data_IF_576657304845
#
_entry.id   IF_576657304845
#
_cell.length_a   1.000
_cell.length_b   1.000
_cell.length_c   1.000
_cell.angle_alpha   90.00
_cell.angle_beta   90.00
_cell.angle_gamma   90.00
#
_symmetry.space_group_name_H-M   'P 1'
#
loop_
_entity.id
_entity.type
_entity.pdbx_description
1 polymer ?
#
# COMPACT_ATOMS: atom_id res chain seq x y z
N UNK A 1 -18.37 -20.75 -14.17
CA UNK A 1 -16.83 -20.28 -12.67
C UNK A 1 -18.06 -19.75 -11.67
N UNK A 2 -18.22 -19.97 -10.36
CA UNK A 2 -18.75 -18.95 -9.36
C UNK A 2 -17.58 -18.02 -9.16
N UNK A 3 -17.84 -16.73 -9.44
CA UNK A 3 -17.26 -15.47 -8.78
C UNK A 3 -18.22 -15.06 -7.42
N UNK A 4 -17.48 -16.46 -6.93
CA UNK A 4 -17.13 -16.04 -5.41
C UNK A 4 -16.20 -15.29 -4.55
N UNK A 5 -16.74 -13.74 -3.55
CA UNK A 5 -15.87 -12.89 -2.92
C UNK A 5 -15.31 -13.93 -1.58
N UNK A 6 -14.21 -14.22 -1.49
CA UNK A 6 -14.01 -14.96 0.16
C UNK A 6 -13.56 -13.67 0.95
N UNK A 7 -14.23 -13.24 1.76
CA UNK A 7 -14.48 -12.74 3.16
C UNK A 7 -13.32 -13.99 4.69
N UNK A 8 -12.45 -13.08 4.72
CA UNK A 8 -11.74 -13.75 6.07
C UNK A 8 -12.26 -12.71 7.33
N UNK A 9 -12.76 -13.39 8.27
CA UNK A 9 -13.92 -13.19 9.36
C UNK A 9 -12.90 -13.22 10.96
N UNK A 10 -12.24 -11.98 11.32
CA UNK A 10 -12.42 -11.96 12.65
C UNK A 10 -13.61 -12.32 13.69
N UNK A 11 -13.77 -13.53 14.31
CA UNK A 11 -14.94 -13.76 15.12
C UNK A 11 -14.93 -14.70 16.18
N UNK A 12 -16.02 -14.78 17.49
CA UNK A 12 -15.93 -15.48 18.27
C UNK A 12 -16.30 -16.89 17.90
N UNK A 13 -15.33 -18.21 18.34
CA UNK A 13 -15.76 -19.43 17.76
C UNK A 13 -16.78 -20.04 18.94
N UNK A 14 -17.12 -19.67 20.08
CA UNK A 14 -17.96 -20.23 21.11
C UNK A 14 -16.93 -20.95 22.46
N UNK A 15 -15.92 -20.20 22.11
CA UNK A 15 -14.62 -21.24 22.83
C UNK A 15 -14.21 -20.19 24.14
N UNK A 16 -14.07 -18.67 23.74
CA UNK A 16 -13.56 -17.48 24.91
C UNK A 16 -12.82 -17.03 23.53
N UNK A 17 -12.27 -17.70 22.57
CA UNK A 17 -10.42 -17.02 21.64
C UNK A 17 -11.37 -16.73 20.44
N UNK A 18 -10.77 -15.50 19.99
CA UNK A 18 -10.69 -15.35 18.67
C UNK A 18 -10.53 -16.20 17.36
N UNK A 19 -11.56 -16.03 16.93
CA UNK A 19 -10.81 -17.27 15.33
C UNK A 19 -11.13 -16.89 14.14
N UNK A 20 -10.63 -17.14 13.32
CA UNK A 20 -10.68 -16.60 11.93
C UNK A 20 -11.68 -17.56 10.96
N UNK A 21 -12.75 -17.27 10.53
CA UNK A 21 -13.24 -17.98 9.57
C UNK A 21 -13.28 -17.65 8.18
N UNK A 22 -13.62 -18.24 6.95
CA UNK A 22 -13.71 -17.68 5.70
C UNK A 22 -14.85 -17.71 5.39
N UNK A 23 -15.40 -16.72 4.48
CA UNK A 23 -16.75 -16.95 4.39
C UNK A 23 -16.95 -16.84 2.28
N UNK A 24 -17.40 -17.02 1.76
CA UNK A 24 -17.36 -16.73 0.25
C UNK A 24 -18.90 -16.20 -0.25
N UNK A 25 -18.80 -14.62 -0.17
CA UNK A 25 -19.84 -14.15 -0.88
C UNK A 25 -20.30 -14.67 -2.41
N UNK A 26 -21.87 -14.75 -3.08
CA UNK A 26 -22.05 -14.61 -4.68
C UNK A 26 -21.66 -13.14 -4.73
N UNK A 27 -20.67 -12.74 -5.46
CA UNK A 27 -20.24 -11.52 -6.47
C UNK A 27 -21.34 -11.57 -7.34
N UNK A 28 -22.60 -10.53 -7.23
CA UNK A 28 -23.54 -9.83 -8.48
C UNK A 28 -22.69 -9.04 -8.83
N UNK A 29 -22.16 -8.80 -10.23
CA UNK A 29 -22.09 -7.08 -10.77
C UNK A 29 -22.70 -5.83 -10.58
N UNK A 30 -24.38 -6.53 -10.31
CA UNK A 30 -25.32 -5.39 -10.21
C UNK A 30 -25.58 -5.36 -9.05
N UNK A 31 -25.11 -5.65 -7.82
CA UNK A 31 -25.38 -6.25 -6.40
C UNK A 31 -24.62 -5.71 -5.85
N UNK A 32 -24.35 -4.53 -4.63
CA UNK A 32 -23.11 -4.95 -3.35
C UNK A 32 -23.97 -5.98 -2.86
N UNK A 33 -22.37 -6.97 -1.92
CA UNK A 33 -23.00 -8.06 -0.80
C UNK A 33 -22.93 -7.41 0.42
N UNK A 34 -24.36 -7.95 0.71
CA UNK A 34 -24.98 -7.95 2.02
C UNK A 34 -24.21 -8.96 2.53
N UNK A 35 -23.09 -8.78 3.09
CA UNK A 35 -22.83 -10.08 4.01
C UNK A 35 -23.61 -10.60 5.14
N UNK A 36 -24.45 -11.64 5.05
CA UNK A 36 -24.65 -12.30 6.55
C UNK A 36 -23.77 -13.11 7.13
N UNK A 37 -23.02 -12.18 7.75
CA UNK A 37 -22.04 -12.97 8.98
C UNK A 37 -22.70 -13.67 9.57
N UNK A 38 -21.36 -14.52 10.26
CA UNK A 38 -22.09 -15.76 10.59
C UNK A 38 -22.43 -15.26 11.97
N UNK A 39 -22.96 -16.36 12.90
CA UNK A 39 -23.88 -16.28 14.21
C UNK A 39 -23.07 -16.23 15.74
N UNK A 40 -22.77 -15.11 15.74
CA UNK A 40 -21.98 -14.89 16.59
C UNK A 40 -21.34 -13.12 16.44
N UNK A 41 -20.48 -12.80 17.59
CA UNK A 41 -19.66 -11.97 17.69
C UNK A 41 -18.77 -11.61 16.48
N UNK A 42 -18.96 -11.30 15.62
CA UNK A 42 -17.81 -10.56 14.61
C UNK A 42 -17.20 -9.08 14.84
N UNK A 43 -16.23 -9.25 15.53
CA UNK A 43 -15.02 -8.16 15.32
C UNK A 43 -14.22 -7.07 14.31
N UNK A 44 -14.27 -8.06 12.84
CA UNK A 44 -13.11 -7.61 11.51
C UNK A 44 -13.68 -8.33 10.75
N UNK A 45 -14.38 -7.97 9.56
CA UNK A 45 -14.69 -8.56 8.47
C UNK A 45 -13.38 -7.81 7.14
N UNK A 46 -12.89 -8.50 6.14
CA UNK A 46 -12.08 -8.33 5.32
C UNK A 46 -12.64 -8.06 4.49
N UNK A 47 -12.27 -6.64 3.58
CA UNK A 47 -13.21 -6.63 2.40
C UNK A 47 -12.72 -4.86 2.00
N UNK A 48 -13.54 -4.50 1.17
CA UNK A 48 -13.88 -2.88 0.61
C UNK A 48 -15.07 -2.65 0.88
N UNK A 49 -15.04 -1.25 1.00
CA UNK A 49 -16.00 -0.48 1.11
C UNK A 49 -17.23 -0.45 0.21
N UNK A 50 -16.61 -0.58 -1.12
CA UNK A 50 -17.41 -0.59 -2.62
C UNK A 50 -17.72 -1.88 -3.16
N UNK A 51 -17.48 -2.96 -2.40
CA UNK A 51 -18.01 -4.69 -2.23
C UNK A 51 -18.90 -4.56 -1.29
N UNK A 52 -18.60 -4.77 -0.04
CA UNK A 52 -19.34 -5.06 0.87
C UNK A 52 -20.46 -3.31 1.36
N UNK A 53 -21.53 -3.18 1.49
CA UNK A 53 -22.34 -2.39 2.12
C UNK A 53 -22.72 -2.89 3.37
N UNK A 54 -22.79 -1.52 4.69
CA UNK A 54 -23.69 -2.21 5.46
C UNK A 54 -23.09 -3.33 6.25
N UNK A 55 -21.96 -3.47 6.30
CA UNK A 55 -21.17 -3.83 7.45
C UNK A 55 -21.56 -4.24 8.44
N UNK A 56 -21.85 -4.75 9.71
CA UNK A 56 -22.53 -4.32 10.96
C UNK A 56 -20.60 -4.72 12.12
N UNK A 57 -19.44 -4.91 11.06
CA UNK A 57 -18.34 -4.84 11.78
C UNK A 57 -17.37 -4.16 10.66
N UNK A 58 -16.82 -3.18 11.57
CA UNK A 58 -15.46 -2.69 10.48
C UNK A 58 -14.73 -3.57 9.40
N UNK A 59 -14.70 -3.04 8.11
CA UNK A 59 -13.71 -3.83 7.02
C UNK A 59 -12.57 -3.01 7.37
N UNK A 60 -11.93 -4.49 6.74
CA UNK A 60 -10.10 -4.52 6.28
C UNK A 60 -10.03 -4.64 5.41
N UNK A 61 -9.54 -4.13 4.19
CA UNK A 61 -9.06 -3.98 3.06
C UNK A 61 -7.41 -4.55 3.49
N UNK A 62 -6.67 -3.80 4.31
CA UNK A 62 -5.37 -5.01 4.39
C UNK A 62 -5.61 -5.99 4.91
N UNK A 63 -6.68 -7.04 5.59
CA UNK A 63 -6.84 -8.22 5.62
C UNK A 63 -7.11 -8.63 4.73
N UNK A 64 -7.77 -8.37 4.12
CA UNK A 64 -8.48 -8.57 2.17
C UNK A 64 -6.78 -8.96 1.61
N UNK A 65 -6.41 -7.70 1.30
CA UNK A 65 -5.22 -8.43 0.34
C UNK A 65 -4.16 -9.09 0.59
N UNK A 66 -4.17 -9.25 2.18
CA UNK A 66 -3.18 -10.07 2.70
C UNK A 66 -4.13 -11.45 2.59
N UNK A 67 -4.93 -11.58 2.70
CA UNK A 67 -5.60 -13.01 2.70
C UNK A 67 -5.76 -13.86 1.11
N UNK A 68 -6.06 -12.47 0.16
CA UNK A 68 -5.81 -12.94 -1.15
C UNK A 68 -4.67 -13.13 -1.90
N UNK A 69 -3.38 -12.26 -1.25
CA UNK A 69 -2.54 -12.04 -2.34
C UNK A 69 -0.98 -12.68 -1.39
N UNK A 70 -1.53 -13.02 0.15
CA UNK A 70 -0.42 -13.62 0.44
C UNK A 70 -0.50 -15.43 0.97
N UNK A 71 0.95 -15.33 1.23
CA UNK A 71 0.99 -16.77 1.63
C UNK A 71 1.23 -17.19 3.10
N UNK A 72 0.02 -16.55 3.48
CA UNK A 72 -0.03 -16.26 5.04
C UNK A 72 -0.74 -17.77 5.51
N UNK A 73 -0.42 -18.31 6.71
CA UNK A 73 -1.32 -19.23 7.44
C UNK A 73 -2.58 -18.94 8.65
N UNK A 74 -3.46 -19.19 8.63
CA UNK A 74 -4.68 -19.00 9.67
C UNK A 74 -4.30 -18.49 11.21
N UNK A 75 -3.02 -18.51 11.42
CA UNK A 75 -2.65 -17.98 12.99
C UNK A 75 -2.21 -16.63 12.47
N UNK A 76 -1.37 -16.83 10.91
CA UNK A 76 -0.71 -15.30 10.47
C UNK A 76 -1.62 -14.20 10.24
N UNK A 77 -3.13 -14.81 9.38
CA UNK A 77 -4.02 -13.73 8.80
C UNK A 77 -4.99 -13.63 10.13
N UNK A 78 -5.00 -14.03 11.27
CA UNK A 78 -5.61 -13.75 12.81
C UNK A 78 -4.71 -12.59 13.30
N UNK A 79 -3.18 -13.18 13.49
CA UNK A 79 -2.35 -12.07 13.84
C UNK A 79 -2.38 -10.85 13.16
N UNK A 80 -2.68 -10.36 12.04
CA UNK A 80 -2.87 -9.42 10.97
C UNK A 80 -4.27 -8.42 11.55
N UNK A 81 -5.16 -9.71 11.39
CA UNK A 81 -6.93 -9.12 11.97
C UNK A 81 -6.91 -8.98 13.13
N UNK A 82 -6.17 -8.88 14.39
CA UNK A 82 -6.00 -8.59 15.29
C UNK A 82 -5.19 -7.26 15.71
N UNK A 83 -4.19 -7.30 14.95
CA UNK A 83 -3.78 -6.44 14.56
C UNK A 83 -3.98 -4.69 13.65
N UNK A 84 -5.07 -5.26 12.61
CA UNK A 84 -5.79 -4.30 12.21
C UNK A 84 -6.93 -3.69 12.76
N UNK A 85 -7.56 -4.65 13.80
CA UNK A 85 -8.83 -4.68 15.13
C UNK A 85 -8.28 -3.74 15.94
N UNK A 86 -6.91 -4.03 16.33
CA UNK A 86 -6.41 -2.73 17.65
C UNK A 86 -6.19 -1.51 17.11
N UNK A 87 -5.77 -1.24 15.77
CA UNK A 87 -5.91 0.03 14.82
C UNK A 87 -6.80 0.80 14.88
N UNK A 88 -8.18 0.11 14.02
CA UNK A 88 -9.45 0.60 14.02
C UNK A 88 -10.03 1.10 15.45
N UNK A 89 -9.54 0.14 16.43
CA UNK A 89 -10.55 0.08 17.91
C UNK A 89 -9.70 1.44 18.62
N UNK A 90 -8.23 1.85 18.57
CA UNK A 90 -7.52 2.54 19.40
C UNK A 90 -8.34 3.85 19.59
N UNK A 91 -8.49 4.11 21.41
CA UNK A 91 -9.32 5.53 21.20
C UNK A 91 -7.74 6.47 21.46
N UNK A 92 -7.63 6.63 19.70
CA UNK A 92 -7.09 8.24 19.81
C UNK A 92 -8.13 9.14 18.57
N UNK A 93 -7.90 10.19 18.44
CA UNK A 93 -7.97 10.93 17.62
C UNK A 93 -8.22 10.26 16.05
N UNK A 94 -9.26 10.59 15.21
CA UNK A 94 -9.38 10.97 13.97
C UNK A 94 -8.13 11.82 13.72
N UNK A 95 -6.89 11.16 13.83
CA UNK A 95 -6.47 12.25 13.06
C UNK A 95 -6.22 11.72 12.05
N UNK A 96 -6.96 12.68 11.17
CA UNK A 96 -6.40 12.58 10.02
C UNK A 96 -4.66 13.81 10.18
N UNK A 97 -3.91 13.33 10.46
CA UNK A 97 -2.70 13.74 10.42
C UNK A 97 -2.62 14.60 8.96
N UNK A 98 -3.25 15.51 8.71
CA UNK A 98 -3.03 16.59 7.58
C UNK A 98 -1.52 16.65 8.09
N UNK A 99 -0.86 15.28 6.69
CA UNK A 99 0.51 15.36 6.47
C UNK A 99 1.03 16.81 6.28
N UNK A 100 1.89 17.49 6.83
CA UNK A 100 2.29 18.56 6.37
C UNK A 100 2.58 18.96 4.83
N UNK A 101 3.04 17.49 4.36
CA UNK A 101 3.54 17.42 3.08
C UNK A 101 2.58 16.26 2.74
N UNK A 102 1.49 16.26 1.61
CA UNK A 102 1.19 14.68 1.39
C UNK A 102 1.84 14.35 -0.13
N UNK A 103 2.92 14.41 0.13
CA UNK A 103 4.09 13.75 -1.07
C UNK A 103 4.64 12.44 -0.40
N UNK A 104 3.98 11.16 -1.33
CA UNK A 104 4.85 9.83 -0.97
C UNK A 104 5.83 9.99 -1.92
N UNK A 105 6.93 9.59 -1.22
CA UNK A 105 8.70 9.64 -1.63
C UNK A 105 9.05 7.87 -1.64
N UNK A 106 8.68 7.39 -3.07
CA UNK A 106 8.67 6.36 -3.70
C UNK A 106 10.43 5.99 -4.44
N UNK A 107 10.91 4.80 -3.60
CA UNK A 107 12.35 4.65 -4.22
C UNK A 107 12.49 3.41 -4.70
N UNK A 108 12.65 3.38 -6.34
CA UNK A 108 12.54 2.00 -6.72
C UNK A 108 13.67 1.63 -7.62
N UNK A 109 13.85 0.48 -8.17
CA UNK A 109 15.11 0.13 -8.65
C UNK A 109 15.11 -0.07 -10.15
N UNK A 110 13.71 -0.37 -10.88
CA UNK A 110 13.42 -0.54 -12.03
C UNK A 110 12.73 0.56 -12.99
N UNK A 111 13.32 1.63 -13.39
CA UNK A 111 11.99 2.41 -14.34
C UNK A 111 11.07 2.14 -14.48
N UNK A 112 10.58 1.01 -15.39
CA UNK A 112 9.57 0.02 -15.85
C UNK A 112 7.92 0.15 -14.76
N UNK A 113 8.42 -0.26 -13.83
CA UNK A 113 7.89 -0.45 -12.47
C UNK A 113 7.55 0.88 -11.80
N UNK A 114 8.66 1.79 -11.83
CA UNK A 114 8.32 2.83 -10.93
C UNK A 114 7.28 3.81 -11.79
N UNK A 115 7.47 3.61 -13.43
CA UNK A 115 6.69 4.77 -14.49
C UNK A 115 4.91 3.66 -14.14
N UNK A 116 4.82 2.72 -14.34
CA UNK A 116 3.88 1.98 -14.24
C UNK A 116 3.13 2.45 -12.60
N UNK A 117 3.74 2.57 -11.79
CA UNK A 117 3.27 3.09 -10.06
C UNK A 117 2.52 4.47 -10.55
N UNK A 118 3.51 5.35 -11.19
CA UNK A 118 2.98 6.83 -10.87
C UNK A 118 2.04 6.80 -11.89
N UNK A 119 1.38 6.07 -13.10
CA UNK A 119 0.52 6.03 -14.14
C UNK A 119 -0.32 5.53 -13.35
N UNK A 120 -0.59 4.78 -12.33
CA UNK A 120 -1.53 4.33 -11.53
C UNK A 120 -2.05 4.94 -10.37
N UNK A 121 -0.75 5.65 -9.91
CA UNK A 121 -1.41 6.39 -8.63
C UNK A 121 -1.14 7.68 -9.01
N UNK A 122 -0.52 8.32 -9.76
CA UNK A 122 -0.25 9.76 -9.74
C UNK A 122 -1.23 10.70 -9.82
N UNK A 123 -2.70 10.22 -10.02
CA UNK A 123 -4.04 10.78 -10.17
C UNK A 123 -4.74 11.26 -8.69
N UNK A 124 -3.89 10.23 -7.65
CA UNK A 124 -4.44 9.98 -6.36
C UNK A 124 -3.60 10.58 -5.28
N UNK A 125 -2.39 10.22 -5.81
CA UNK A 125 -1.05 10.67 -4.78
C UNK A 125 -0.28 11.64 -5.54
N UNK A 126 -0.13 12.59 -4.35
CA UNK A 126 1.30 13.10 -4.93
C UNK A 126 2.71 12.53 -4.68
N UNK A 127 3.06 11.99 -5.67
CA UNK A 127 4.49 11.13 -6.00
C UNK A 127 5.65 12.02 -6.03
N UNK A 128 7.09 11.68 -5.40
CA UNK A 128 8.01 12.07 -5.26
C UNK A 128 8.68 10.64 -5.90
N UNK A 129 9.27 10.40 -6.62
CA UNK A 129 10.08 9.28 -7.26
C UNK A 129 11.37 9.59 -7.24
N UNK A 130 12.23 8.66 -6.63
CA UNK A 130 13.60 8.56 -6.78
C UNK A 130 14.30 7.28 -7.03
N UNK A 131 14.83 7.05 -8.10
CA UNK A 131 15.45 5.85 -9.08
C UNK A 131 16.87 5.46 -8.07
N UNK A 132 17.17 4.10 -7.97
CA UNK A 132 18.56 4.26 -7.33
C UNK A 132 19.07 2.99 -8.33
N UNK A 133 18.86 2.88 -9.57
CA UNK A 133 19.46 1.92 -10.87
C UNK A 133 18.46 2.78 -11.99
N UNK A 134 19.40 2.54 -13.05
CA UNK A 134 18.43 2.94 -14.17
C UNK A 134 18.81 4.17 -14.22
N UNK A 135 18.45 4.58 -15.66
CA UNK A 135 17.92 6.31 -16.16
C UNK A 135 16.99 6.76 -16.40
N UNK A 136 15.91 7.68 -16.60
CA UNK A 136 15.09 8.64 -16.91
C UNK A 136 14.90 9.91 -16.61
N UNK A 137 14.34 10.52 -18.63
CA UNK A 137 15.07 12.17 -18.40
C UNK A 137 14.25 12.88 -17.12
N UNK A 138 12.76 12.38 -16.67
CA UNK A 138 12.13 12.77 -15.80
C UNK A 138 12.44 12.64 -14.46
N UNK A 139 12.60 11.41 -14.05
CA UNK A 139 12.83 11.17 -13.08
C UNK A 139 14.32 11.07 -12.25
N UNK A 140 14.80 11.53 -11.17
CA UNK A 140 15.92 11.22 -10.27
C UNK A 140 16.57 10.19 -10.13
N UNK A 141 17.56 10.12 -10.44
CA UNK A 141 18.40 8.56 -9.86
C UNK A 141 19.49 9.10 -9.17
N UNK A 142 19.40 8.59 -7.69
CA UNK A 142 20.35 8.85 -6.78
C UNK A 142 21.76 7.49 -7.13
N UNK A 143 23.06 8.67 -6.88
CA UNK A 143 24.13 7.35 -6.84
C UNK A 143 24.42 7.05 -5.73
N UNK A 144 24.03 7.72 -4.54
CA UNK A 144 24.08 7.47 -2.70
C UNK A 144 22.89 7.95 -2.73
N UNK A 145 22.53 7.06 -1.46
CA UNK A 145 21.07 7.34 -0.46
C UNK A 145 21.68 6.92 1.10
N UNK A 146 21.66 7.70 2.09
CA UNK A 146 21.70 7.00 3.36
C UNK A 146 20.33 7.80 3.95
N UNK A 147 19.98 6.91 4.94
CA UNK A 147 18.53 7.04 5.59
C UNK A 147 19.47 7.34 7.40
N UNK A 148 18.68 8.39 7.61
CA UNK A 148 18.59 8.49 8.89
C UNK A 148 17.35 8.53 9.70
N UNK A 149 17.31 7.92 10.67
CA UNK A 149 16.23 7.91 11.82
C UNK A 149 16.35 9.48 12.64
N UNK A 150 15.11 10.59 12.27
CA UNK A 150 15.02 11.34 13.36
C UNK A 150 14.44 11.48 14.44
N UNK A 151 14.09 12.22 15.32
CA UNK A 151 13.02 12.29 16.69
C UNK A 151 11.59 12.26 16.12
N UNK A 152 11.51 13.03 14.97
CA UNK A 152 9.94 12.74 14.23
C UNK A 152 9.45 12.50 13.13
N UNK A 153 10.49 11.59 12.38
CA UNK A 153 10.37 10.71 11.29
C UNK A 153 11.93 10.29 10.66
N UNK A 154 11.51 10.13 9.23
CA UNK A 154 12.69 9.46 8.46
C UNK A 154 13.29 10.52 7.89
N UNK A 155 14.78 10.88 7.57
CA UNK A 155 15.11 11.83 6.83
C UNK A 155 15.76 10.78 5.65
N UNK A 156 15.97 11.44 4.53
CA UNK A 156 16.64 11.05 3.23
C UNK A 156 17.38 11.65 2.73
N UNK A 157 18.90 11.32 2.65
CA UNK A 157 20.18 12.55 1.92
C UNK A 157 20.02 11.28 0.91
N UNK A 158 20.13 12.45 -0.45
CA UNK A 158 20.96 11.38 -1.68
C UNK A 158 21.15 12.65 -2.76
N UNK A 159 22.40 11.86 -3.26
CA UNK A 159 23.09 12.66 -4.43
C UNK A 159 22.49 12.13 -5.43
N UNK A 160 21.68 12.91 -6.41
CA UNK A 160 21.52 12.70 -7.23
C UNK A 160 22.76 13.40 -8.85
N UNK A 161 22.51 12.82 -10.18
CA UNK A 161 23.32 12.76 -10.87
C UNK A 161 22.36 13.89 -11.72
N UNK A 162 22.76 15.11 -12.31
CA UNK A 162 21.50 16.06 -12.89
C UNK A 162 21.58 15.50 -14.52
N UNK A 163 20.50 15.49 -14.85
CA UNK A 163 20.94 14.80 -16.51
C UNK A 163 21.32 16.50 -17.14
N UNK A 164 22.51 15.88 -18.19
CA UNK A 164 22.90 16.71 -18.77
C UNK A 164 21.92 17.71 -19.71
N UNK A 165 21.83 18.57 -19.42
CA UNK A 165 21.00 19.68 -20.28
C UNK A 165 22.03 19.84 -21.71
N UNK A 166 21.16 19.34 -22.72
CA UNK A 166 22.20 19.28 -23.95
C UNK A 166 21.89 20.43 -24.38
N UNK A 167 20.99 21.43 -24.47
CA UNK A 167 20.77 22.85 -25.04
C UNK A 167 21.95 23.77 -24.12
N UNK A 168 22.19 23.44 -23.25
CA UNK A 168 23.87 24.25 -22.76
C UNK A 168 24.89 23.08 -22.34
N UNK A 169 24.97 22.31 -23.09
CA UNK A 169 26.20 21.26 -23.16
C UNK A 169 27.07 22.08 -24.22
N UNK A 170 28.34 22.18 -23.76
CA UNK A 170 29.76 22.77 -24.62
C UNK A 170 30.14 21.75 -25.33
N UNK A 171 30.19 20.40 -24.95
CA UNK A 171 30.67 19.26 -25.23
C UNK A 171 32.59 19.49 -24.69
N UNK A 172 32.23 19.96 -23.59
CA UNK A 172 33.75 19.86 -22.87
C UNK A 172 34.29 18.40 -22.10
N UNK A 173 33.48 17.21 -22.50
CA UNK A 173 34.13 16.00 -22.39
C UNK A 173 33.62 15.37 -20.29
N UNK A 174 33.32 16.51 -19.75
CA UNK A 174 33.63 16.45 -18.07
C UNK A 174 32.82 15.39 -17.96
N UNK A 175 31.93 15.20 -18.80
CA UNK A 175 30.64 13.97 -18.42
C UNK A 175 30.95 12.76 -18.62
N UNK A 176 32.09 12.32 -19.51
CA UNK A 176 32.91 11.28 -19.55
C UNK A 176 31.74 10.15 -20.04
N UNK A 177 31.78 8.54 -19.78
CA UNK A 177 31.02 7.75 -20.51
C UNK A 177 29.05 8.16 -19.96
N UNK A 178 29.02 9.17 -19.27
CA UNK A 178 27.30 9.78 -18.90
C UNK A 178 27.09 10.41 -19.93
N UNK A 179 27.64 10.78 -21.07
CA UNK A 179 27.27 11.41 -21.80
C UNK A 179 25.95 10.54 -22.61
N UNK A 180 25.02 11.04 -22.74
CA UNK A 180 23.75 10.38 -23.75
C UNK A 180 25.03 10.11 -25.55
N UNK A 181 24.93 9.16 -25.98
CA UNK A 181 25.43 9.51 -27.41
C UNK A 181 24.63 10.39 -28.13
#
# INVERSE_FOLDING_TARGET
>A
MDNGFTSYILGYDGSGKPAMSEHTFPLHPSQPVSPTLPKGKTFLVSGFSTLIKDSPAPLSPTLQLNGDLGTFSSPQLAAIAQAELKRLTRPGFRHFIREKNPKVVVIGKKRADMIRFIDTYGGVLEIDPLLIQGNDPTIPTAEEISVHDERDGLSIDFVTRVPVDLSRCIYCGSCGPTCPE
#
